data_IF_782669149910
#
_entry.id   IF_782669149910
#
_cell.length_a   1.000
_cell.length_b   1.000
_cell.length_c   1.000
_cell.angle_alpha   90.00
_cell.angle_beta   90.00
_cell.angle_gamma   90.00
#
_symmetry.space_group_name_H-M   'P 1'
#
loop_
_entity.id
_entity.type
_entity.pdbx_description
1 polymer ?
#
# COMPACT_ATOMS: atom_id res chain seq x y z
N UNK A 1 -11.35 12.72 1.08
CA UNK A 1 -11.48 12.79 2.64
C UNK A 1 -12.03 13.86 3.08
N UNK A 2 -12.51 14.00 4.14
CA UNK A 2 -13.66 14.88 4.93
C UNK A 2 -12.97 14.91 5.94
N UNK A 3 -13.07 16.60 6.09
CA UNK A 3 -11.95 17.95 7.00
C UNK A 3 -12.89 18.12 8.21
N UNK A 4 -12.35 17.87 9.32
CA UNK A 4 -12.91 18.71 10.12
C UNK A 4 -12.24 19.56 11.59
N UNK A 5 -12.63 20.27 12.91
CA UNK A 5 -12.19 20.44 14.03
C UNK A 5 -11.10 21.20 13.23
N UNK A 6 -9.90 21.81 14.63
CA UNK A 6 -8.75 22.38 14.32
C UNK A 6 -8.25 21.79 15.96
N UNK A 7 -6.87 21.63 15.85
CA UNK A 7 -5.67 21.37 16.63
C UNK A 7 -4.41 22.85 16.77
N UNK A 8 -4.61 23.13 17.97
CA UNK A 8 -3.62 24.47 18.08
C UNK A 8 -3.85 25.65 17.64
N UNK A 9 -5.58 25.79 17.10
CA UNK A 9 -5.91 26.75 16.40
C UNK A 9 -5.63 26.44 14.49
N UNK A 10 -4.71 25.77 14.34
CA UNK A 10 -4.65 25.17 12.95
C UNK A 10 -5.41 24.21 12.44
N UNK A 11 -6.86 24.41 10.92
CA UNK A 11 -7.21 23.56 10.50
C UNK A 11 -6.54 22.57 9.58
N UNK A 12 -6.94 21.42 9.35
CA UNK A 12 -5.77 20.59 7.99
C UNK A 12 -6.47 21.16 6.68
N UNK A 13 -7.80 21.35 6.65
CA UNK A 13 -8.12 22.66 5.79
C UNK A 13 -7.33 23.68 5.75
N UNK A 14 -6.17 24.47 6.06
CA UNK A 14 -5.99 25.49 6.02
C UNK A 14 -4.91 25.44 5.54
N UNK A 15 -3.56 24.21 6.48
CA UNK A 15 -2.36 24.08 6.08
C UNK A 15 -2.64 23.27 4.88
N UNK A 16 -3.50 22.32 3.96
CA UNK A 16 -3.44 22.28 2.60
C UNK A 16 -3.54 23.50 1.80
N UNK A 17 -4.48 24.49 2.09
CA UNK A 17 -4.27 25.90 1.42
C UNK A 17 -2.94 26.30 1.41
N UNK A 18 -2.75 25.88 2.38
CA UNK A 18 -0.87 27.17 2.62
C UNK A 18 0.01 26.79 2.16
N UNK A 19 -0.09 24.86 1.36
CA UNK A 19 0.98 24.28 1.00
C UNK A 19 0.53 24.26 -1.08
N UNK A 20 -0.29 25.02 -0.52
CA UNK A 20 -0.90 25.36 -2.29
C UNK A 20 -1.79 24.45 -3.03
N UNK A 21 -2.49 23.47 -1.99
CA UNK A 21 -3.27 22.10 -2.57
C UNK A 21 -4.62 22.58 -2.36
N UNK A 22 -5.57 22.51 -4.07
CA UNK A 22 -6.92 22.93 -4.27
C UNK A 22 -7.34 22.13 -3.47
N UNK A 23 -8.76 22.34 -2.03
CA UNK A 23 -9.77 21.89 -1.92
C UNK A 23 -11.31 21.79 -2.15
N UNK A 24 -11.76 21.59 -2.32
CA UNK A 24 -13.30 21.17 -2.69
C UNK A 24 -13.86 20.14 -3.11
N UNK A 25 -14.99 19.92 -3.52
CA UNK A 25 -15.98 18.75 -4.02
C UNK A 25 -15.24 18.22 -5.52
N UNK A 26 -14.54 19.35 -5.92
CA UNK A 26 -13.76 18.61 -7.39
C UNK A 26 -13.00 17.80 -6.91
N UNK A 27 -11.66 18.18 -6.16
CA UNK A 27 -10.71 17.43 -5.76
C UNK A 27 -11.31 16.90 -5.10
N UNK A 28 -12.15 16.36 -4.29
CA UNK A 28 -12.48 15.31 -2.89
C UNK A 28 -11.84 15.51 -1.70
N UNK A 29 -11.51 17.03 -1.58
CA UNK A 29 -11.11 17.47 -0.06
C UNK A 29 -11.75 18.25 0.32
N UNK A 30 -12.89 17.98 1.21
CA UNK A 30 -13.77 18.43 1.73
C UNK A 30 -13.66 18.97 2.81
N UNK A 31 -13.34 20.03 3.67
CA UNK A 31 -13.56 20.91 4.90
C UNK A 31 -15.16 21.17 5.50
N UNK A 32 -15.64 20.12 6.64
CA UNK A 32 -16.97 20.65 6.95
C UNK A 32 -17.30 21.17 7.97
N UNK A 33 -16.51 21.72 8.61
CA UNK A 33 -16.23 22.99 9.34
C UNK A 33 -15.12 23.07 10.82
N UNK A 34 -15.22 23.80 11.17
CA UNK A 34 -14.26 24.17 11.92
C UNK A 34 -14.16 23.57 13.88
N UNK A 35 -15.66 23.02 14.11
CA UNK A 35 -16.11 22.19 14.55
C UNK A 35 -15.89 20.91 14.76
N UNK A 36 -15.37 20.10 15.65
CA UNK A 36 -15.18 18.76 15.80
C UNK A 36 -16.75 18.21 15.97
N UNK A 37 -17.90 19.24 16.20
CA UNK A 37 -18.99 18.47 15.96
C UNK A 37 -19.42 18.25 14.03
N UNK A 38 -18.57 19.20 13.69
CA UNK A 38 -19.01 18.96 11.83
C UNK A 38 -18.60 17.29 11.56
N UNK A 39 -18.14 16.59 12.21
CA UNK A 39 -17.13 14.78 11.60
C UNK A 39 -18.74 14.65 11.63
N UNK A 40 -19.77 14.48 12.48
CA UNK A 40 -21.11 14.10 12.56
C UNK A 40 -21.34 14.06 10.57
N UNK A 41 -20.90 15.36 9.84
CA UNK A 41 -21.39 15.22 8.56
C UNK A 41 -20.88 13.97 7.51
N UNK A 42 -19.89 13.93 7.91
CA UNK A 42 -19.13 12.75 7.41
C UNK A 42 -19.74 11.31 7.31
N UNK A 43 -20.47 10.73 8.72
CA UNK A 43 -21.31 9.92 8.78
C UNK A 43 -22.73 10.25 8.19
N UNK A 44 -23.71 11.55 8.30
CA UNK A 44 -23.95 11.74 7.58
C UNK A 44 -24.48 11.19 6.04
N UNK A 45 -23.24 11.85 5.41
CA UNK A 45 -22.66 11.06 3.84
C UNK A 45 -22.68 9.99 3.89
N UNK A 46 -22.25 8.78 4.75
CA UNK A 46 -22.29 7.30 4.84
C UNK A 46 -23.67 7.01 4.98
N UNK A 47 -24.17 7.54 5.79
CA UNK A 47 -25.82 6.99 6.01
C UNK A 47 -26.67 7.56 4.88
N UNK A 48 -26.31 9.00 4.08
CA UNK A 48 -27.25 8.89 2.65
C UNK A 48 -27.18 7.74 1.90
N UNK A 49 -25.36 7.97 1.47
CA UNK A 49 -24.82 6.71 0.42
C UNK A 49 -25.81 4.80 1.19
N UNK A 50 -26.01 4.85 1.71
CA UNK A 50 -26.29 3.20 1.98
C UNK A 50 -28.21 3.75 1.98
N UNK A 51 -29.04 4.98 2.09
CA UNK A 51 -30.24 4.80 1.76
C UNK A 51 -30.55 5.70 0.32
N UNK A 52 -29.18 5.73 -0.80
CA UNK A 52 -30.12 5.91 -1.64
C UNK A 52 -29.08 5.08 -2.86
N UNK A 53 -28.14 4.17 -2.42
CA UNK A 53 -27.37 3.34 -3.16
C UNK A 53 -27.40 1.50 -2.52
N UNK A 54 -28.21 1.29 -1.16
CA UNK A 54 -27.92 0.51 -0.59
C UNK A 54 -29.39 0.23 -0.38
N UNK A 55 -30.81 0.98 -0.88
CA UNK A 55 -32.11 0.62 -0.77
C UNK A 55 -32.61 0.53 0.52
N UNK A 56 -31.92 1.05 1.75
CA UNK A 56 -32.29 0.32 3.35
C UNK A 56 -33.42 2.23 3.38
N UNK A 57 -33.95 1.53 4.07
CA UNK A 57 -35.41 2.55 4.12
C UNK A 57 -34.99 3.30 5.74
N UNK A 58 -35.42 4.47 5.38
CA UNK A 58 -35.35 5.26 6.89
C UNK A 58 -35.94 4.80 8.24
N UNK A 59 -35.22 4.54 9.38
CA UNK A 59 -35.58 4.08 9.99
C UNK A 59 -34.92 2.65 10.73
N UNK A 60 -34.75 2.24 9.41
CA UNK A 60 -33.83 0.90 9.58
C UNK A 60 -32.51 1.19 9.94
N UNK A 61 -31.91 1.08 11.35
CA UNK A 61 -30.95 2.23 11.47
C UNK A 61 -29.62 0.62 11.75
N UNK A 62 -30.12 -0.46 11.77
CA UNK A 62 -29.17 -1.25 11.92
C UNK A 62 -28.43 -1.91 10.73
N UNK A 63 -29.44 -1.87 9.40
CA UNK A 63 -29.10 -2.16 7.91
C UNK A 63 -28.17 -1.01 7.67
N UNK A 64 -28.54 0.10 8.23
CA UNK A 64 -27.39 1.54 7.48
C UNK A 64 -25.77 1.25 8.48
N UNK A 65 -26.10 0.75 9.50
CA UNK A 65 -24.68 0.75 10.24
C UNK A 65 -23.84 -0.89 9.68
N UNK A 66 -24.69 -1.63 8.94
CA UNK A 66 -24.17 -3.13 8.39
C UNK A 66 -23.50 -2.65 7.19
N UNK A 67 -24.76 -1.76 6.25
CA UNK A 67 -24.21 -1.23 5.19
C UNK A 67 -23.08 -0.43 5.11
N UNK A 68 -22.95 0.33 5.51
CA UNK A 68 -21.90 1.28 6.38
C UNK A 68 -20.19 0.86 6.49
N UNK A 69 -20.59 -0.73 7.59
CA UNK A 69 -19.27 -1.20 8.06
C UNK A 69 -19.02 -1.97 6.36
N UNK A 70 -19.80 -3.03 5.39
CA UNK A 70 -19.45 -3.90 4.53
C UNK A 70 -19.33 -3.07 2.83
N UNK A 71 -19.60 -1.63 2.94
CA UNK A 71 -19.73 -1.23 1.91
C UNK A 71 -19.10 0.12 1.69
N UNK A 72 -18.83 1.12 2.74
CA UNK A 72 -18.09 2.04 3.10
C UNK A 72 -17.15 2.07 3.84
N UNK A 73 -15.89 2.38 2.82
CA UNK A 73 -14.69 1.96 3.11
C UNK A 73 -14.31 3.39 3.79
N UNK A 74 -14.44 3.69 4.96
CA UNK A 74 -13.68 5.05 5.73
C UNK A 74 -13.20 4.78 6.86
N UNK A 75 -12.41 5.16 7.53
CA UNK A 75 -11.80 5.14 8.80
C UNK A 75 -11.21 6.91 8.93
N UNK A 76 -11.05 7.13 10.46
CA UNK A 76 -11.27 8.19 10.75
C UNK A 76 -9.94 8.47 11.72
N UNK A 77 -9.17 9.88 11.21
CA UNK A 77 -7.80 9.60 11.35
C UNK A 77 -7.64 11.21 12.69
N UNK A 78 -7.88 11.37 13.95
CA UNK A 78 -7.55 11.97 14.72
C UNK A 78 -6.40 12.39 14.94
N UNK A 79 -5.57 14.09 14.56
CA UNK A 79 -4.24 14.31 14.60
C UNK A 79 -4.31 15.38 15.20
N UNK A 80 -2.98 15.13 16.52
CA UNK A 80 -3.13 15.78 17.46
C UNK A 80 -3.87 15.68 18.89
N UNK A 81 -4.24 16.02 20.00
CA UNK A 81 -4.51 16.06 21.32
C UNK A 81 -5.83 15.35 21.21
N UNK A 82 -6.30 14.22 21.18
CA UNK A 82 -7.68 14.03 21.74
C UNK A 82 -8.45 14.50 22.58
N UNK A 83 -9.01 14.88 22.63
CA UNK A 83 -10.19 15.50 23.79
C UNK A 83 -11.40 14.21 23.76
N UNK A 84 -12.18 14.53 24.76
CA UNK A 84 -13.27 14.21 25.25
C UNK A 84 -14.47 14.28 24.34
N UNK A 85 -14.42 15.11 23.20
CA UNK A 85 -15.44 15.43 22.69
C UNK A 85 -15.12 14.86 21.08
N UNK A 86 -13.31 14.72 20.81
CA UNK A 86 -13.02 13.91 19.78
C UNK A 86 -13.34 12.46 19.93
N UNK A 87 -13.02 11.53 21.37
CA UNK A 87 -13.63 10.50 21.85
C UNK A 87 -14.47 10.28 21.28
N UNK A 88 -15.50 11.17 21.64
CA UNK A 88 -17.30 10.67 21.56
C UNK A 88 -17.39 10.79 19.75
N UNK A 89 -16.91 11.51 18.88
CA UNK A 89 -17.10 11.70 17.82
C UNK A 89 -16.30 10.37 17.39
N UNK A 90 -14.88 10.18 17.48
CA UNK A 90 -14.29 8.45 17.23
C UNK A 90 -15.03 7.36 17.90
N UNK A 91 -15.85 7.38 18.82
CA UNK A 91 -16.46 6.20 18.98
C UNK A 91 -18.21 6.29 18.05
N UNK A 92 -18.45 7.38 17.93
CA UNK A 92 -19.83 7.04 16.57
C UNK A 92 -19.11 6.80 15.29
N UNK A 93 -17.73 6.94 14.96
CA UNK A 93 -17.47 6.65 13.70
C UNK A 93 -17.06 5.01 13.49
N UNK A 94 -16.99 4.36 14.78
CA UNK A 94 -16.39 2.95 15.70
C UNK A 94 -18.02 2.18 15.25
N UNK A 95 -19.33 2.68 15.49
CA UNK A 95 -20.59 2.14 15.65
C UNK A 95 -20.90 2.32 14.11
N UNK A 96 -20.25 2.82 12.83
CA UNK A 96 -20.56 2.69 11.65
C UNK A 96 -19.43 1.71 10.66
N UNK A 97 -18.45 1.14 11.46
CA UNK A 97 -17.11 -0.23 11.31
C UNK A 97 -16.36 1.21 10.95
N UNK A 98 -16.07 1.90 11.53
CA UNK A 98 -14.87 2.85 10.66
C UNK A 98 -13.90 3.12 11.59
N UNK A 99 -12.74 2.15 11.61
CA UNK A 99 -11.61 1.91 12.75
C UNK A 99 -11.05 3.96 12.67
N UNK A 100 -10.94 3.53 13.96
CA UNK A 100 -9.92 5.42 14.38
C UNK A 100 -8.62 4.73 14.51
N UNK A 101 -7.30 5.98 13.71
CA UNK A 101 -6.13 5.66 13.59
C UNK A 101 -5.51 7.31 14.20
N UNK A 102 -5.05 6.66 15.17
CA UNK A 102 -4.19 8.17 15.90
C UNK A 102 -2.86 8.15 15.63
N UNK A 103 -2.29 9.79 15.82
CA UNK A 103 -0.76 9.97 15.95
C UNK A 103 -0.86 10.00 17.75
N UNK A 104 -1.36 10.41 18.30
CA UNK A 104 -1.12 10.21 19.84
C UNK A 104 -1.45 8.95 20.12
N UNK A 105 -0.89 8.78 21.66
CA UNK A 105 -0.80 7.48 22.62
C UNK A 105 -2.30 7.75 23.18
N UNK A 106 -3.09 7.22 22.42
CA UNK A 106 -4.50 7.09 23.67
C UNK A 106 -4.59 5.25 23.53
N UNK A 107 -6.13 5.63 24.28
CA UNK A 107 -6.27 3.94 24.46
C UNK A 107 -6.61 3.00 23.35
N UNK A 108 -5.92 1.77 23.45
CA UNK A 108 -6.05 1.12 22.11
C UNK A 108 -7.78 0.27 22.57
N UNK A 109 -8.52 0.04 21.31
CA UNK A 109 -9.35 -0.77 20.97
C UNK A 109 -8.95 -1.86 20.04
N UNK A 110 -8.50 -3.09 20.08
CA UNK A 110 -7.50 -4.25 19.41
C UNK A 110 -8.56 -5.17 18.96
N UNK A 111 -10.03 -5.66 19.95
CA UNK A 111 -10.74 -6.99 19.85
C UNK A 111 -11.52 -6.43 17.96
N UNK A 112 -11.60 -6.85 17.47
CA UNK A 112 -12.65 -7.53 16.01
C UNK A 112 -14.41 -7.00 16.47
N UNK A 113 -15.06 -7.18 15.43
CA UNK A 113 -16.21 -7.10 15.58
C UNK A 113 -17.41 -6.37 14.75
N UNK A 114 -16.91 -4.78 15.71
CA UNK A 114 -17.82 -3.96 14.73
C UNK A 114 -17.22 -3.52 14.16
N UNK A 115 -15.91 -3.06 13.82
CA UNK A 115 -15.01 -3.16 12.57
C UNK A 115 -14.27 -4.38 12.45
N UNK A 116 -13.95 -4.36 11.01
CA UNK A 116 -12.98 -5.24 10.31
C UNK A 116 -12.02 -5.85 10.93
N UNK A 117 -11.17 -4.93 11.66
CA UNK A 117 -10.21 -5.18 12.63
C UNK A 117 -10.21 -4.76 13.52
N UNK A 118 -9.05 -4.11 14.09
CA UNK A 118 -8.92 -2.76 15.33
C UNK A 118 -10.05 -2.05 15.18
N UNK A 119 -10.48 -1.43 16.29
CA UNK A 119 -11.16 -0.07 16.38
C UNK A 119 -10.56 1.24 16.62
N UNK A 120 -9.66 0.99 17.26
CA UNK A 120 -8.81 2.00 17.60
C UNK A 120 -6.96 1.62 17.75
N UNK A 121 -6.64 2.33 17.14
CA UNK A 121 -5.48 1.76 17.07
C UNK A 121 -4.42 3.42 17.21
N UNK A 122 -3.40 3.38 18.15
CA UNK A 122 -2.42 4.83 18.26
C UNK A 122 -1.05 4.73 18.41
N UNK A 123 -0.50 6.07 18.56
CA UNK A 123 0.99 6.06 18.32
C UNK A 123 1.27 5.79 16.95
N UNK A 124 0.31 6.30 16.03
CA UNK A 124 1.30 6.00 14.75
C UNK A 124 1.78 7.23 14.08
N UNK A 125 2.85 7.47 13.42
CA UNK A 125 3.69 8.19 12.93
C UNK A 125 3.24 8.43 11.88
N UNK A 126 3.01 9.95 11.64
CA UNK A 126 2.51 10.33 10.24
C UNK A 126 2.73 9.86 8.88
N UNK A 127 4.44 9.73 8.54
CA UNK A 127 4.47 8.38 7.36
C UNK A 127 3.64 7.24 6.91
N UNK A 128 3.80 6.23 8.43
CA UNK A 128 3.19 5.34 8.54
C UNK A 128 1.02 5.19 8.32
N UNK A 129 0.79 6.53 8.81
CA UNK A 129 -0.77 6.47 9.00
C UNK A 129 -1.73 6.19 8.22
N UNK A 130 -1.42 6.54 6.78
CA UNK A 130 -2.03 6.29 5.26
C UNK A 130 -1.89 4.53 4.92
N UNK A 131 -1.10 4.03 5.35
CA UNK A 131 -0.56 2.25 5.22
C UNK A 131 -1.65 1.69 6.17
N UNK A 132 -1.07 2.19 7.56
CA UNK A 132 -2.04 1.58 8.92
C UNK A 132 -3.63 1.46 8.72
N UNK A 133 -4.54 2.50 8.36
CA UNK A 133 -5.87 2.72 7.69
C UNK A 133 -5.88 2.31 6.83
N UNK A 134 -5.28 1.93 5.72
CA UNK A 134 -5.67 0.88 4.31
C UNK A 134 -5.64 -0.33 5.63
N UNK A 135 -4.66 -0.56 6.11
CA UNK A 135 -4.88 -2.48 6.69
C UNK A 135 -5.94 -2.44 7.76
N UNK A 136 -5.85 -1.57 8.73
CA UNK A 136 -7.00 -1.68 9.47
C UNK A 136 -8.35 -1.82 9.00
N UNK A 137 -8.53 -1.23 8.07
CA UNK A 137 -9.57 -0.93 7.67
C UNK A 137 -10.27 -2.06 6.46
N UNK A 138 -8.65 -2.99 6.31
CA UNK A 138 -8.63 -4.04 5.42
C UNK A 138 -9.57 -3.47 3.53
N UNK A 139 -8.67 -2.21 3.27
CA UNK A 139 -8.93 -1.85 1.70
C UNK A 139 -8.17 -2.20 0.75
N UNK A 140 -8.31 -2.82 0.00
CA UNK A 140 -7.16 -3.19 -0.92
C UNK A 140 -7.22 -2.72 -1.81
N UNK A 141 -6.05 -2.15 -1.77
CA UNK A 141 -5.83 -0.91 -2.81
C UNK A 141 -4.94 -1.53 -3.79
N UNK A 142 -5.83 -1.16 -4.89
CA UNK A 142 -5.39 -1.73 -6.94
C UNK A 142 -3.84 -0.90 -7.31
N UNK A 143 -2.70 -0.90 -7.20
CA UNK A 143 -1.88 -0.32 -8.15
C UNK A 143 -2.60 0.03 -9.57
N UNK A 144 -2.59 1.14 -9.64
CA UNK A 144 -3.64 1.09 -11.21
C UNK A 144 -1.78 0.74 -12.18
N UNK A 145 -0.69 1.37 -12.10
CA UNK A 145 0.51 1.37 -12.98
C UNK A 145 1.56 0.74 -11.99
N UNK A 146 2.44 0.08 -12.77
CA UNK A 146 3.66 -0.70 -11.89
C UNK A 146 4.78 0.76 -12.04
N UNK A 147 5.06 1.32 -10.77
CA UNK A 147 6.25 2.78 -11.39
C UNK A 147 7.76 2.05 -11.52
N UNK A 148 7.89 1.79 -13.03
CA UNK A 148 8.79 1.12 -13.48
C UNK A 148 9.34 2.01 -14.99
N UNK A 149 10.27 2.33 -15.19
CA UNK A 149 10.54 2.97 -16.22
C UNK A 149 10.58 2.15 -17.79
N UNK A 150 10.12 1.19 -17.58
CA UNK A 150 10.13 -0.06 -19.10
C UNK A 150 8.56 -0.24 -19.11
N UNK A 151 8.16 -0.77 -20.15
CA UNK A 151 6.45 -0.99 -20.53
C UNK A 151 6.37 -2.51 -19.78
N UNK A 152 5.37 -2.33 -18.96
CA UNK A 152 4.88 -3.90 -17.93
C UNK A 152 3.70 -4.67 -18.83
N UNK A 153 4.10 -5.79 -18.70
CA UNK A 153 2.64 -6.51 -18.78
C UNK A 153 3.02 -8.04 -19.47
N UNK A 154 2.38 -9.33 -19.58
CA UNK A 154 2.22 -10.18 -19.90
C UNK A 154 2.67 -10.72 -21.16
N UNK A 155 2.64 -9.61 -22.81
CA UNK A 155 3.12 -9.93 -23.65
C UNK A 155 4.63 -9.57 -23.73
N UNK A 156 5.10 -9.45 -22.70
CA UNK A 156 6.82 -9.32 -22.83
C UNK A 156 7.69 -10.60 -22.20
N UNK A 157 6.23 -11.58 -21.51
CA UNK A 157 6.97 -12.61 -21.33
C UNK A 157 7.18 -13.32 -22.00
N UNK A 158 8.79 -13.78 -21.76
CA UNK A 158 9.40 -14.68 -22.88
C UNK A 158 10.68 -14.33 -23.82
N UNK A 159 10.43 -12.79 -23.66
CA UNK A 159 11.44 -12.00 -24.26
C UNK A 159 13.28 -12.28 -23.63
N UNK A 160 14.09 -12.45 -24.91
CA UNK A 160 14.82 -13.15 -24.41
C UNK A 160 16.24 -12.33 -24.82
N UNK A 161 16.95 -11.73 -24.00
CA UNK A 161 18.01 -10.79 -23.90
C UNK A 161 19.07 -12.21 -24.19
N UNK A 162 20.25 -11.62 -24.92
CA UNK A 162 20.80 -12.63 -25.51
C UNK A 162 22.32 -11.93 -26.51
N UNK A 163 23.60 -12.17 -26.20
CA UNK A 163 24.67 -11.69 -26.94
C UNK A 163 24.94 -10.18 -26.73
N UNK A 164 25.39 -9.58 -27.32
CA UNK A 164 25.86 -7.90 -27.30
C UNK A 164 24.58 -7.20 -26.87
N UNK A 165 23.57 -7.28 -26.48
CA UNK A 165 22.44 -7.03 -26.01
C UNK A 165 22.46 -7.03 -24.57
N UNK A 166 22.90 -7.85 -23.81
CA UNK A 166 23.29 -7.81 -22.20
C UNK A 166 23.82 -6.88 -21.69
N UNK A 167 23.22 -6.04 -20.77
CA UNK A 167 23.69 -4.88 -20.21
C UNK A 167 24.25 -5.90 -18.66
N UNK A 168 23.33 -6.18 -17.84
CA UNK A 168 23.69 -6.97 -16.99
C UNK A 168 23.13 -8.41 -16.87
N UNK A 169 24.30 -9.46 -16.31
CA UNK A 169 23.68 -10.71 -16.32
C UNK A 169 23.90 -11.38 -14.74
N UNK A 170 22.85 -12.02 -14.44
CA UNK A 170 23.48 -12.46 -13.07
C UNK A 170 23.14 -14.01 -12.94
N UNK A 171 23.59 -14.91 -12.16
CA UNK A 171 22.80 -16.50 -11.91
C UNK A 171 23.27 -17.00 -13.32
N UNK A 172 22.52 -18.64 -13.66
CA UNK A 172 22.91 -18.96 -14.59
C UNK A 172 23.99 -19.92 -15.01
N UNK A 173 24.74 -20.20 -14.06
CA UNK A 173 25.92 -20.78 -13.79
C UNK A 173 27.16 -20.09 -13.63
N UNK A 174 26.73 -18.65 -13.86
CA UNK A 174 27.91 -17.62 -14.72
C UNK A 174 28.56 -17.30 -13.19
N UNK A 175 27.37 -16.31 -12.24
CA UNK A 175 27.34 -16.23 -10.96
C UNK A 175 26.49 -16.88 -9.85
N UNK A 176 26.62 -16.70 -8.85
CA UNK A 176 25.72 -17.01 -7.55
C UNK A 176 24.43 -16.11 -7.49
N UNK A 177 23.32 -17.05 -7.43
CA UNK A 177 22.05 -16.40 -7.44
C UNK A 177 21.32 -17.32 -6.50
N UNK A 178 20.31 -16.35 -5.91
CA UNK A 178 19.17 -17.10 -5.25
C UNK A 178 17.55 -15.80 -5.05
N UNK A 179 17.05 -16.47 -5.14
CA UNK A 179 15.55 -15.75 -4.99
C UNK A 179 14.87 -16.58 -3.71
N UNK A 180 13.94 -15.87 -3.35
CA UNK A 180 12.95 -16.49 -2.27
C UNK A 180 12.07 -15.46 -1.46
N UNK A 181 10.80 -16.11 -1.19
CA UNK A 181 9.99 -15.54 -0.25
C UNK A 181 10.00 -16.21 1.19
N UNK A 182 9.88 -15.14 1.86
CA UNK A 182 9.78 -15.29 3.74
C UNK A 182 8.52 -14.41 4.18
N UNK A 183 7.73 -15.13 4.99
CA UNK A 183 6.98 -14.40 6.16
C UNK A 183 7.48 -13.86 7.22
N UNK A 184 6.87 -12.67 7.41
CA UNK A 184 7.27 -11.89 8.61
C UNK A 184 6.22 -11.94 9.26
N UNK A 185 6.62 -11.13 10.55
CA UNK A 185 5.21 -10.15 11.63
C UNK A 185 5.01 -9.52 11.03
N UNK A 186 3.91 -8.75 10.90
CA UNK A 186 3.75 -7.35 10.63
C UNK A 186 4.53 -6.50 10.85
N UNK A 187 4.93 -6.54 12.24
CA UNK A 187 5.81 -5.61 13.01
C UNK A 187 7.61 -5.68 12.79
N UNK A 188 7.85 -6.45 11.81
CA UNK A 188 8.86 -6.56 11.28
C UNK A 188 9.95 -6.40 9.66
N UNK A 189 8.72 -5.74 9.07
CA UNK A 189 8.62 -5.47 7.74
C UNK A 189 7.95 -4.08 7.69
N UNK A 190 8.49 -3.24 6.90
CA UNK A 190 7.90 -1.77 6.31
C UNK A 190 7.67 -1.88 4.92
N UNK A 191 6.53 -1.01 4.72
CA UNK A 191 5.50 -1.55 3.50
C UNK A 191 6.28 -0.89 2.49
N UNK A 192 6.39 -1.50 1.48
CA UNK A 192 6.81 -0.49 -0.01
C UNK A 192 8.71 -0.38 0.42
N UNK A 193 9.25 -1.16 1.49
CA UNK A 193 10.88 -0.80 1.65
C UNK A 193 11.66 -1.55 0.89
N UNK A 194 12.42 -0.95 -0.27
CA UNK A 194 13.48 -1.54 -1.04
C UNK A 194 14.80 -1.00 -0.91
N UNK A 195 15.79 -2.17 -0.90
CA UNK A 195 17.42 -1.79 -0.69
C UNK A 195 17.52 -2.52 -1.55
N UNK A 196 18.70 -1.92 -1.88
CA UNK A 196 20.25 -2.44 -2.62
C UNK A 196 21.14 -2.50 -2.02
N UNK A 197 21.87 -3.68 -1.73
CA UNK A 197 22.87 -3.87 -0.70
C UNK A 197 23.62 -4.02 -1.68
N UNK A 198 25.00 -3.52 -2.36
CA UNK A 198 25.68 -3.18 -3.38
C UNK A 198 25.96 -2.33 -4.26
N UNK A 199 26.39 -3.29 -5.33
CA UNK A 199 26.68 -2.24 -6.37
C UNK A 199 25.18 -2.13 -7.32
N UNK A 200 24.59 -0.59 -7.46
CA UNK A 200 23.94 -0.62 -8.84
C UNK A 200 23.90 -1.02 -10.19
N UNK A 201 23.14 -1.29 -10.67
CA UNK A 201 23.31 -2.03 -12.20
C UNK A 201 23.97 -0.68 -12.95
N UNK A 202 23.77 0.48 -12.46
CA UNK A 202 24.37 2.02 -13.27
C UNK A 202 25.90 1.81 -12.67
N UNK A 203 26.23 1.24 -11.70
CA UNK A 203 27.59 1.83 -11.14
C UNK A 203 28.79 0.21 -11.59
N UNK A 204 28.22 -0.60 -12.85
CA UNK A 204 28.95 -0.87 -13.37
C UNK A 204 29.07 -0.76 -14.70
N UNK A 205 30.28 -1.46 -15.49
CA UNK A 205 30.31 -1.30 -16.96
C UNK A 205 29.03 -2.61 -17.82
N UNK A 206 28.71 -1.86 -18.50
CA UNK A 206 27.98 -2.75 -19.67
C UNK A 206 28.80 -4.38 -19.41
N UNK A 207 27.65 -5.07 -19.45
CA UNK A 207 28.25 -6.52 -19.36
C UNK A 207 28.73 -7.31 -18.65
N UNK A 208 29.10 -6.65 -17.30
CA UNK A 208 28.77 -6.93 -16.15
C UNK A 208 28.15 -8.34 -15.64
N UNK A 209 29.17 -8.99 -14.62
CA UNK A 209 28.07 -10.03 -14.24
C UNK A 209 28.00 -10.34 -12.99
N UNK A 210 27.08 -10.16 -12.20
CA UNK A 210 27.51 -9.91 -10.67
C UNK A 210 26.40 -11.03 -10.29
N UNK A 211 26.63 -11.25 -8.58
CA UNK A 211 25.98 -11.99 -7.85
C UNK A 211 24.93 -11.42 -7.20
N UNK A 212 23.47 -11.90 -7.45
CA UNK A 212 22.47 -11.51 -7.25
C UNK A 212 21.33 -12.38 -6.14
N UNK A 213 21.15 -11.41 -5.30
CA UNK A 213 20.14 -11.86 -3.99
C UNK A 213 18.57 -11.06 -4.28
N UNK A 214 17.59 -11.68 -4.18
CA UNK A 214 16.15 -11.55 -4.64
C UNK A 214 15.20 -12.27 -3.33
N UNK A 215 15.85 -11.16 -2.42
CA UNK A 215 15.17 -11.57 -1.04
C UNK A 215 13.60 -11.02 -0.86
N UNK A 216 12.76 -11.28 -0.49
CA UNK A 216 10.94 -10.73 -0.60
C UNK A 216 10.40 -11.48 0.85
N UNK A 217 10.20 -10.18 1.75
CA UNK A 217 10.09 -10.22 2.68
C UNK A 217 8.07 -9.46 2.86
N UNK A 218 7.53 -10.77 2.98
CA UNK A 218 5.81 -10.57 2.69
C UNK A 218 5.40 -10.35 4.24
N UNK A 219 4.35 -9.64 4.59
CA UNK A 219 3.50 -9.66 5.89
C UNK A 219 1.71 -9.94 5.32
N UNK A 220 1.17 -10.45 6.26
CA UNK A 220 -0.40 -10.38 5.85
C UNK A 220 -1.16 -11.06 7.32
N UNK A 221 -2.21 -10.33 7.07
CA UNK A 221 -3.24 -11.35 8.52
C UNK A 221 -3.61 -12.83 8.09
N UNK A 222 -3.63 -12.75 6.51
CA UNK A 222 -3.97 -14.47 6.05
C UNK A 222 -2.58 -15.16 5.81
N UNK A 223 -1.70 -14.34 5.45
CA UNK A 223 -0.51 -15.05 5.28
C UNK A 223 -0.05 -16.70 6.28
N UNK A 224 0.43 -17.30 5.08
CA UNK A 224 0.83 -18.73 5.92
C UNK A 224 1.88 -19.15 5.01
N UNK A 225 2.62 -20.06 5.96
CA UNK A 225 3.90 -19.95 5.45
C UNK A 225 4.46 -21.16 4.26
N UNK A 226 2.62 -21.91 3.78
CA UNK A 226 2.47 -23.07 2.90
C UNK A 226 2.40 -21.80 1.47
N UNK A 227 2.11 -20.60 1.70
CA UNK A 227 1.66 -19.34 0.56
C UNK A 227 3.03 -19.24 0.63
N UNK A 228 4.41 -18.97 0.86
CA UNK A 228 6.06 -18.34 0.41
C UNK A 228 6.10 -19.03 -0.91
N UNK A 229 6.32 -20.65 -1.32
CA UNK A 229 6.40 -21.08 -2.64
C UNK A 229 5.57 -20.69 -3.50
N UNK A 230 4.22 -20.26 -2.91
CA UNK A 230 3.78 -20.19 -4.25
C UNK A 230 4.00 -18.42 -4.55
N UNK A 231 4.01 -17.41 -4.02
CA UNK A 231 4.40 -16.25 -4.20
C UNK A 231 5.79 -16.23 -4.78
N UNK A 232 6.77 -17.08 -4.41
CA UNK A 232 8.29 -17.54 -4.84
C UNK A 232 8.28 -17.71 -6.07
N UNK A 233 7.00 -18.45 -6.54
CA UNK A 233 7.04 -19.12 -7.80
C UNK A 233 6.40 -17.29 -8.62
N UNK A 234 5.98 -16.72 -8.82
CA UNK A 234 5.91 -15.49 -9.49
C UNK A 234 6.41 -14.44 -9.60
N UNK A 235 7.53 -14.57 -8.69
CA UNK A 235 8.87 -13.59 -9.27
C UNK A 235 9.39 -13.76 -10.20
N UNK A 236 8.77 -15.19 -11.03
CA UNK A 236 9.22 -15.57 -12.53
C UNK A 236 8.51 -14.60 -13.32
N UNK A 237 7.52 -14.74 -13.12
CA UNK A 237 6.40 -13.87 -14.62
C UNK A 237 6.54 -12.52 -14.25
N UNK A 238 6.75 -12.07 -12.81
CA UNK A 238 6.51 -10.66 -12.77
C UNK A 238 7.95 -9.57 -13.20
N UNK A 239 9.47 -10.67 -13.41
CA UNK A 239 10.33 -9.95 -13.79
C UNK A 239 9.97 -10.25 -14.95
N UNK A 240 9.85 -11.33 -16.02
CA UNK A 240 9.45 -11.31 -17.08
C UNK A 240 8.58 -10.20 -17.84
N UNK A 241 7.73 -10.00 -17.16
CA UNK A 241 6.89 -8.86 -17.92
C UNK A 241 7.31 -7.65 -17.75
N UNK A 242 8.42 -7.49 -17.46
CA UNK A 242 9.23 -5.97 -17.45
C UNK A 242 9.92 -6.24 -19.08
N UNK A 243 9.34 -5.50 -19.79
CA UNK A 243 10.04 -5.33 -21.13
C UNK A 243 11.51 -5.08 -21.04
N UNK A 244 12.96 -5.84 -21.46
CA UNK A 244 13.85 -6.22 -22.07
C UNK A 244 14.46 -6.73 -20.54
N UNK A 245 14.12 -7.46 -19.39
CA UNK A 245 14.31 -8.15 -18.91
C UNK A 245 13.99 -9.51 -18.82
N UNK A 246 14.83 -10.17 -18.50
CA UNK A 246 14.61 -11.74 -18.74
C UNK A 246 15.08 -12.86 -17.44
N UNK A 247 14.02 -13.50 -17.14
CA UNK A 247 14.16 -14.37 -15.66
C UNK A 247 13.90 -16.04 -15.81
N UNK A 248 14.70 -16.62 -15.71
CA UNK A 248 14.72 -18.10 -15.70
C UNK A 248 15.15 -18.78 -14.49
N UNK A 249 14.55 -20.06 -14.45
CA UNK A 249 14.60 -20.74 -13.10
C UNK A 249 14.04 -20.26 -12.07
N UNK A 250 14.38 -20.93 -11.10
CA UNK A 250 13.95 -20.73 -9.54
C UNK A 250 14.85 -20.75 -8.57
N UNK A 251 14.55 -20.27 -7.29
CA UNK A 251 15.48 -20.39 -5.78
C UNK A 251 16.62 -20.44 -6.65
N UNK A 252 17.84 -21.06 -5.89
CA UNK A 252 19.21 -21.09 -6.05
C UNK A 252 19.79 -21.20 -7.31
N UNK A 253 18.68 -21.39 -8.55
CA UNK A 253 19.92 -21.74 -9.51
C UNK A 253 19.04 -20.87 -10.98
N UNK A 254 18.48 -19.62 -10.14
CA UNK A 254 17.78 -18.91 -11.12
C UNK A 254 18.38 -17.62 -11.93
N UNK A 255 18.08 -17.04 -13.04
CA UNK A 255 19.11 -16.37 -13.92
C UNK A 255 17.93 -14.88 -14.16
N UNK A 256 19.17 -13.89 -13.93
CA UNK A 256 18.62 -13.01 -14.34
C UNK A 256 19.64 -11.87 -15.60
N UNK A 257 18.61 -11.70 -16.53
CA UNK A 257 19.58 -10.47 -18.12
C UNK A 257 18.90 -9.37 -17.88
N UNK A 258 19.40 -8.08 -18.15
CA UNK A 258 18.68 -6.88 -17.88
C UNK A 258 19.56 -6.32 -19.60
N UNK A 259 18.71 -5.75 -20.38
CA UNK A 259 18.90 -5.98 -21.89
C UNK A 259 19.58 -4.04 -21.31
N UNK A 260 20.46 -3.26 -22.16
CA UNK A 260 20.98 -2.42 -22.65
C UNK A 260 20.05 -1.23 -22.88
N UNK A 261 18.60 -1.95 -23.67
CA UNK A 261 17.71 -0.91 -24.13
C UNK A 261 16.67 -0.53 -22.46
N UNK A 262 16.45 -1.50 -21.42
CA UNK A 262 16.08 -1.46 -20.64
C UNK A 262 16.53 -0.21 -20.21
N UNK A 263 18.21 -0.93 -19.55
CA UNK A 263 18.72 0.24 -18.73
C UNK A 263 18.71 2.13 -19.56
N UNK A 264 18.96 2.20 -20.89
CA UNK A 264 18.63 3.19 -21.32
C UNK A 264 17.93 4.27 -20.80
N UNK A 265 16.54 3.58 -20.99
CA UNK A 265 15.30 3.74 -20.74
C UNK A 265 15.25 3.96 -18.88
N UNK A 266 15.99 3.59 -18.14
CA UNK A 266 16.60 4.13 -16.86
C UNK A 266 15.88 3.06 -15.88
N UNK A 267 15.99 1.55 -16.37
CA UNK A 267 15.71 0.87 -15.49
C UNK A 267 16.83 0.78 -14.35
N UNK A 268 16.83 -0.24 -13.26
CA UNK A 268 17.72 -0.20 -12.30
C UNK A 268 16.81 -1.53 -11.55
N UNK A 269 17.92 -2.17 -10.58
CA UNK A 269 17.95 -2.87 -9.86
C UNK A 269 16.64 -3.14 -8.72
N UNK A 270 16.72 -1.83 -8.17
CA UNK A 270 15.94 -1.39 -7.43
C UNK A 270 14.11 -1.32 -8.02
N UNK A 271 14.27 -1.77 -9.10
CA UNK A 271 12.82 -1.83 -10.37
C UNK A 271 12.11 -2.92 -10.15
N UNK A 272 13.03 -3.84 -9.90
CA UNK A 272 12.55 -5.56 -9.53
C UNK A 272 11.99 -5.08 -8.06
N UNK A 273 12.30 -4.78 -7.26
CA UNK A 273 11.40 -4.44 -5.70
C UNK A 273 10.26 -3.39 -5.97
N UNK A 274 10.58 -2.71 -6.78
CA UNK A 274 8.92 -1.87 -7.09
C UNK A 274 7.91 -2.76 -7.61
N UNK A 275 8.10 -3.14 -8.93
CA UNK A 275 7.32 -4.59 -10.02
C UNK A 275 6.93 -5.40 -8.84
N UNK A 276 7.71 -6.44 -7.66
CA UNK A 276 7.10 -7.27 -7.00
C UNK A 276 6.40 -6.98 -5.74
N UNK A 277 6.54 -5.77 -5.44
CA UNK A 277 5.47 -4.92 -4.19
C UNK A 277 4.44 -4.61 -4.96
N UNK A 278 4.35 -3.79 -6.01
CA UNK A 278 2.54 -3.41 -6.87
C UNK A 278 2.06 -4.59 -6.80
N UNK A 279 2.98 -5.91 -7.87
CA UNK A 279 1.95 -6.85 -7.92
C UNK A 279 1.49 -7.91 -7.13
N UNK A 280 2.52 -8.07 -6.20
CA UNK A 280 2.33 -9.21 -4.82
C UNK A 280 1.28 -8.06 -4.08
N UNK A 281 1.28 -6.83 -3.58
CA UNK A 281 -0.40 -6.40 -3.19
C UNK A 281 -1.76 -6.54 -4.06
N UNK A 282 -1.37 -7.10 -5.79
CA UNK A 282 -2.57 -6.63 -6.29
C UNK A 282 -3.22 -8.40 -6.37
N UNK A 283 -2.53 -9.30 -6.99
CA UNK A 283 -2.57 -10.51 -6.68
C UNK A 283 -3.17 -11.08 -5.93
#
# INVERSE_FOLDING_TARGET
>A
VFMSAEYDGKRFSEQLVEAGIQIGWPTRLVSFGPDVSATVFAAGFATRAALSFGGVEPGEYRKVLIYNKDRVFAFALPMGYVTDEWYANAAGAINFGFPVIADTPIPEILPTGVCTYEHVVSNIPHDQMVARAIEVRGLKVTVAEVPIPVAFGAAFEGERVRGEDIYLECGGGRTPMVEWVTSKRMDEVEDGKIEVVGPEMTDVPAGSQLPLAIAVEVAGREMQEDYEPILERQIHHLINYAQGVMHIGQRDIAWVRVSKQAVEKGFKLSHIGDLLHAKLHQD
#
